data_IF_661445048255
#
_entry.id   IF_661445048255
#
_cell.length_a   1.000
_cell.length_b   1.000
_cell.length_c   1.000
_cell.angle_alpha   90.00
_cell.angle_beta   90.00
_cell.angle_gamma   90.00
#
_symmetry.space_group_name_H-M   'P 1'
#
loop_
_entity.id
_entity.type
_entity.pdbx_description
1 polymer ?
#
# COMPACT_ATOMS: atom_id res chain seq x y z
N UNK A 1 -58.52 -75.39 -24.02
CA UNK A 1 -57.67 -74.81 -22.95
C UNK A 1 -56.86 -73.26 -22.85
N UNK A 2 -55.99 -73.11 -23.92
CA UNK A 2 -55.14 -72.03 -24.12
C UNK A 2 -55.99 -70.64 -24.44
N UNK A 3 -57.38 -70.70 -25.29
CA UNK A 3 -58.51 -69.31 -25.59
C UNK A 3 -58.79 -68.84 -24.63
N UNK A 4 -59.13 -69.57 -23.45
CA UNK A 4 -60.02 -69.21 -22.49
C UNK A 4 -58.74 -68.24 -21.35
N UNK A 5 -57.70 -68.36 -21.69
CA UNK A 5 -56.83 -67.89 -20.62
C UNK A 5 -56.21 -66.90 -21.22
N UNK A 6 -56.00 -67.00 -22.46
CA UNK A 6 -55.45 -65.62 -23.36
C UNK A 6 -56.48 -64.72 -23.01
N UNK A 7 -58.04 -64.45 -23.11
CA UNK A 7 -58.98 -63.89 -23.33
C UNK A 7 -59.72 -63.29 -21.86
N UNK A 8 -59.72 -64.19 -20.98
CA UNK A 8 -60.41 -63.81 -19.46
C UNK A 8 -58.95 -63.43 -18.47
N UNK A 9 -58.06 -63.30 -18.74
CA UNK A 9 -56.88 -61.83 -17.96
C UNK A 9 -57.00 -60.91 -18.08
N UNK A 10 -56.94 -60.73 -19.39
CA UNK A 10 -57.50 -58.97 -19.91
C UNK A 10 -58.48 -58.50 -19.30
N UNK A 11 -59.60 -58.94 -19.91
CA UNK A 11 -60.76 -58.81 -18.78
C UNK A 11 -61.25 -58.80 -17.56
N UNK A 12 -60.38 -59.76 -16.71
CA UNK A 12 -60.13 -59.35 -15.47
C UNK A 12 -59.41 -58.52 -14.80
N UNK A 13 -58.16 -57.76 -15.90
CA UNK A 13 -57.37 -56.35 -15.63
C UNK A 13 -58.81 -55.08 -15.68
N UNK A 14 -59.32 -55.38 -17.06
CA UNK A 14 -59.98 -54.32 -17.85
C UNK A 14 -61.41 -54.38 -16.23
N UNK A 15 -61.72 -55.12 -15.51
CA UNK A 15 -63.06 -55.00 -15.18
C UNK A 15 -62.27 -54.95 -13.65
N UNK A 16 -61.01 -54.90 -13.65
CA UNK A 16 -60.54 -54.86 -11.75
C UNK A 16 -59.80 -52.90 -12.14
N UNK A 17 -59.39 -52.62 -13.24
CA UNK A 17 -59.08 -51.27 -13.51
C UNK A 17 -59.99 -50.27 -13.34
N UNK A 18 -61.37 -50.90 -14.18
CA UNK A 18 -62.25 -50.09 -14.26
C UNK A 18 -63.40 -50.03 -12.76
N UNK A 19 -63.44 -51.14 -11.68
CA UNK A 19 -63.39 -50.75 -10.53
C UNK A 19 -62.67 -49.72 -9.29
N UNK A 20 -61.39 -50.26 -10.09
CA UNK A 20 -60.47 -49.05 -8.86
C UNK A 20 -60.50 -47.94 -9.43
N UNK A 21 -61.17 -47.30 -11.31
CA UNK A 21 -60.96 -45.90 -11.34
C UNK A 21 -62.37 -45.78 -10.69
N UNK A 22 -63.24 -46.13 -10.71
CA UNK A 22 -64.73 -45.94 -9.47
C UNK A 22 -64.46 -45.50 -8.20
N UNK A 23 -63.80 -46.39 -7.94
CA UNK A 23 -63.25 -46.47 -6.55
C UNK A 23 -62.76 -44.87 -6.33
N UNK A 24 -61.53 -44.68 -7.22
CA UNK A 24 -60.94 -43.43 -7.14
C UNK A 24 -61.77 -42.19 -7.58
N UNK A 25 -62.55 -42.44 -8.48
CA UNK A 25 -63.63 -40.92 -8.86
C UNK A 25 -64.47 -41.14 -7.83
N UNK A 26 -65.17 -42.45 -7.10
CA UNK A 26 -65.96 -42.01 -5.74
C UNK A 26 -65.11 -41.39 -5.00
N UNK A 27 -64.00 -41.44 -4.31
CA UNK A 27 -62.71 -41.15 -3.39
C UNK A 27 -62.70 -39.67 -3.31
N UNK A 28 -62.63 -39.56 -4.72
CA UNK A 28 -62.10 -38.12 -5.24
C UNK A 28 -63.47 -36.82 -4.92
N UNK A 29 -64.42 -37.69 -5.66
CA UNK A 29 -65.66 -36.72 -5.07
C UNK A 29 -66.01 -36.71 -3.85
N UNK A 30 -65.75 -37.58 -2.68
CA UNK A 30 -65.99 -37.92 -1.38
C UNK A 30 -65.11 -36.41 -0.95
N UNK A 31 -63.91 -36.45 -1.52
CA UNK A 31 -62.71 -35.71 -0.88
C UNK A 31 -62.78 -33.72 -1.45
N UNK A 32 -63.75 -33.38 -2.61
CA UNK A 32 -64.41 -32.42 -3.29
C UNK A 32 -65.29 -31.91 -2.09
N UNK A 33 -66.44 -32.67 -1.37
CA UNK A 33 -67.66 -32.72 -0.84
C UNK A 33 -66.61 -32.00 0.95
N UNK A 34 -65.49 -32.95 1.20
CA UNK A 34 -64.98 -32.16 2.36
C UNK A 34 -64.66 -30.91 2.32
N UNK A 35 -63.95 -30.51 0.96
CA UNK A 35 -63.08 -29.86 0.85
C UNK A 35 -64.33 -28.16 0.84
N UNK A 36 -65.35 -28.15 0.10
CA UNK A 36 -66.53 -27.28 -0.02
C UNK A 36 -67.00 -26.75 1.40
N UNK A 37 -67.10 -28.02 2.22
CA UNK A 37 -67.73 -27.35 3.44
C UNK A 37 -66.67 -26.48 4.18
N UNK A 38 -65.08 -26.75 3.78
CA UNK A 38 -64.48 -24.95 4.17
C UNK A 38 -64.42 -25.47 6.04
N UNK A 39 -65.10 -25.77 6.82
CA UNK A 39 -65.07 -25.63 8.31
C UNK A 39 -64.08 -26.70 8.91
N UNK A 40 -63.29 -27.76 7.68
CA UNK A 40 -62.20 -28.86 8.35
C UNK A 40 -61.26 -27.94 8.01
N UNK A 41 -60.94 -28.34 9.28
CA UNK A 41 -59.43 -27.78 9.57
C UNK A 41 -58.51 -29.13 10.02
N UNK A 42 -57.08 -28.99 10.08
CA UNK A 42 -56.20 -30.41 9.90
C UNK A 42 -56.28 -30.84 11.09
N UNK A 43 -57.19 -30.55 12.26
CA UNK A 43 -57.64 -31.00 13.58
C UNK A 43 -58.77 -31.50 14.08
N UNK A 44 -60.09 -31.32 12.71
CA UNK A 44 -60.66 -31.63 12.87
C UNK A 44 -61.21 -33.05 12.75
N UNK A 45 -62.20 -33.57 13.99
CA UNK A 45 -62.28 -34.68 14.19
C UNK A 45 -63.35 -35.42 13.41
N UNK A 46 -63.01 -37.19 12.96
CA UNK A 46 -64.41 -37.54 11.90
C UNK A 46 -66.23 -37.48 12.85
N UNK A 47 -65.57 -37.39 14.13
CA UNK A 47 -66.71 -37.79 15.04
C UNK A 47 -67.72 -36.13 14.97
N UNK A 48 -67.21 -35.40 14.83
CA UNK A 48 -67.72 -34.14 14.48
C UNK A 48 -68.27 -33.84 13.07
N UNK A 49 -67.39 -34.65 12.21
CA UNK A 49 -68.01 -34.16 10.88
C UNK A 49 -69.07 -34.91 9.74
N UNK A 50 -68.97 -36.32 10.31
CA UNK A 50 -69.68 -37.49 9.53
C UNK A 50 -71.37 -37.38 9.83
N UNK A 51 -71.82 -36.40 10.48
CA UNK A 51 -73.30 -36.62 10.77
C UNK A 51 -73.68 -35.25 9.74
N UNK A 52 -72.50 -33.46 9.16
CA UNK A 52 -72.74 -33.13 8.74
C UNK A 52 -73.13 -33.36 7.47
N UNK A 53 -72.06 -34.27 6.97
CA UNK A 53 -72.30 -34.91 5.33
C UNK A 53 -73.26 -35.77 5.19
N UNK A 54 -73.67 -36.72 5.98
CA UNK A 54 -74.93 -37.68 6.58
C UNK A 54 -75.87 -37.45 4.53
N UNK A 55 -76.45 -36.46 4.55
CA UNK A 55 -77.21 -36.42 3.33
C UNK A 55 -76.82 -36.19 2.19
N UNK A 56 -75.11 -35.72 2.01
CA UNK A 56 -74.58 -35.93 0.76
C UNK A 56 -74.93 -36.77 0.34
N UNK A 57 -75.07 -37.08 -1.33
CA UNK A 57 -75.27 -38.00 -2.42
C UNK A 57 -73.50 -38.57 -2.44
N UNK A 58 -72.63 -37.96 -2.26
CA UNK A 58 -71.35 -38.10 -2.52
C UNK A 58 -70.90 -38.73 -1.23
N UNK A 59 -70.79 -38.27 0.05
CA UNK A 59 -71.31 -39.37 1.39
C UNK A 59 -71.82 -40.73 0.77
N UNK A 60 -73.19 -40.82 0.77
CA UNK A 60 -73.84 -42.38 0.38
C UNK A 60 -73.15 -43.01 -0.29
N UNK A 61 -72.38 -42.14 -1.11
CA UNK A 61 -71.62 -43.59 -2.30
C UNK A 61 -70.08 -43.93 -2.04
N UNK A 62 -69.96 -43.24 -1.16
CA UNK A 62 -68.66 -44.24 0.05
C UNK A 62 -69.13 -45.12 0.80
N UNK A 63 -68.39 -46.62 0.34
CA UNK A 63 -68.39 -47.57 1.54
C UNK A 63 -68.74 -47.47 2.88
N UNK A 64 -69.04 -47.80 3.95
CA UNK A 64 -68.98 -47.19 5.51
C UNK A 64 -67.94 -47.19 6.04
N UNK A 65 -66.99 -48.28 5.58
CA UNK A 65 -65.66 -48.99 6.14
C UNK A 65 -64.33 -47.75 5.36
N UNK A 66 -64.94 -47.14 4.37
CA UNK A 66 -63.62 -46.34 3.93
C UNK A 66 -63.87 -44.58 3.64
N UNK A 67 -64.84 -44.59 4.64
CA UNK A 67 -65.23 -42.77 4.78
C UNK A 67 -64.23 -42.31 5.62
N UNK A 68 -63.96 -43.14 7.11
CA UNK A 68 -63.33 -42.14 7.74
C UNK A 68 -62.09 -42.40 7.39
N UNK A 69 -61.04 -43.39 6.74
CA UNK A 69 -59.86 -43.84 5.84
C UNK A 69 -60.04 -42.45 4.98
N UNK A 70 -60.68 -42.38 4.51
CA UNK A 70 -60.49 -41.25 3.24
C UNK A 70 -60.64 -39.86 3.70
N UNK A 71 -61.31 -39.62 4.86
CA UNK A 71 -61.22 -38.24 5.52
C UNK A 71 -60.18 -38.15 5.67
N UNK A 72 -59.16 -39.25 7.08
CA UNK A 72 -57.96 -38.51 7.52
C UNK A 72 -56.66 -38.77 6.41
N UNK A 73 -56.59 -39.44 5.43
CA UNK A 73 -56.24 -39.14 4.05
C UNK A 73 -56.16 -37.38 3.77
N UNK A 74 -57.44 -37.18 3.56
CA UNK A 74 -58.11 -35.65 3.25
C UNK A 74 -57.06 -34.74 4.29
N UNK A 75 -57.45 -35.08 5.71
CA UNK A 75 -56.70 -34.32 6.73
C UNK A 75 -55.19 -34.80 6.48
N UNK A 76 -54.60 -35.68 5.55
CA UNK A 76 -52.97 -35.64 5.14
C UNK A 76 -52.59 -35.10 4.78
N UNK A 77 -53.57 -35.05 3.30
CA UNK A 77 -53.00 -34.23 2.50
C UNK A 77 -53.10 -32.61 2.68
N UNK A 78 -54.19 -32.16 3.53
CA UNK A 78 -53.79 -30.46 3.97
C UNK A 78 -52.95 -30.50 4.50
N UNK A 79 -52.59 -31.50 5.92
CA UNK A 79 -50.91 -31.09 6.59
C UNK A 79 -49.78 -31.42 5.72
N UNK A 80 -49.70 -31.90 4.34
CA UNK A 80 -48.35 -31.95 3.40
C UNK A 80 -49.01 -30.82 2.89
N UNK A 81 -49.56 -30.29 2.02
CA UNK A 81 -50.02 -28.79 1.98
C UNK A 81 -49.59 -27.13 2.94
N UNK A 82 -49.97 -27.44 3.82
CA UNK A 82 -49.37 -26.66 4.67
C UNK A 82 -48.09 -26.63 5.03
N UNK A 83 -47.13 -27.86 4.91
CA UNK A 83 -46.25 -27.66 5.52
C UNK A 83 -45.42 -27.73 4.48
N UNK A 84 -45.59 -27.64 3.66
CA UNK A 84 -44.89 -27.12 1.80
C UNK A 84 -45.00 -25.93 1.89
N UNK A 85 -46.03 -25.36 2.14
CA UNK A 85 -46.36 -23.59 1.65
C UNK A 85 -45.14 -23.25 2.83
N UNK A 86 -45.27 -23.70 4.23
CA UNK A 86 -44.29 -23.30 5.59
C UNK A 86 -42.66 -23.34 4.78
N UNK A 87 -42.50 -24.39 4.45
CA UNK A 87 -41.28 -24.59 3.84
C UNK A 87 -40.68 -23.91 3.03
N UNK A 88 -41.76 -23.72 1.60
CA UNK A 88 -41.26 -22.53 0.80
C UNK A 88 -41.60 -20.79 1.26
N UNK A 89 -42.28 -21.02 2.23
CA UNK A 89 -42.14 -19.37 3.04
C UNK A 89 -41.10 -19.01 3.67
N UNK A 90 -40.49 -20.15 3.96
CA UNK A 90 -39.33 -20.61 5.07
C UNK A 90 -37.66 -20.57 3.82
N UNK A 91 -37.85 -20.99 2.91
CA UNK A 91 -37.11 -20.93 2.30
C UNK A 91 -37.08 -19.57 1.04
N UNK A 92 -38.18 -18.67 0.86
CA UNK A 92 -38.31 -17.55 0.28
C UNK A 92 -37.22 -16.40 1.46
N UNK A 93 -37.90 -16.40 2.73
CA UNK A 93 -37.56 -15.68 3.89
C UNK A 93 -36.00 -15.95 4.00
N UNK A 94 -35.11 -17.08 3.90
CA UNK A 94 -34.15 -17.02 3.95
C UNK A 94 -33.13 -16.67 2.92
N UNK A 95 -33.82 -16.90 1.38
CA UNK A 95 -33.51 -16.48 0.42
C UNK A 95 -33.09 -14.89 0.61
N UNK A 96 -34.23 -14.28 1.29
CA UNK A 96 -34.43 -12.88 0.97
C UNK A 96 -33.27 -12.01 2.19
N UNK A 97 -33.07 -13.16 3.12
CA UNK A 97 -32.24 -13.22 4.13
C UNK A 97 -30.60 -12.89 3.85
N UNK A 98 -30.75 -13.54 2.62
CA UNK A 98 -29.33 -14.08 2.16
C UNK A 98 -28.99 -12.64 1.49
N UNK A 99 -29.95 -12.44 0.39
CA UNK A 99 -29.56 -11.33 -0.46
C UNK A 99 -29.14 -10.02 0.48
N UNK A 100 -30.38 -10.15 1.24
CA UNK A 100 -29.93 -8.30 2.35
C UNK A 100 -28.53 -8.26 2.70
N UNK A 101 -28.08 -9.59 3.86
CA UNK A 101 -26.65 -9.78 4.07
C UNK A 101 -25.99 -9.35 2.93
N UNK A 102 -25.54 -10.28 1.51
CA UNK A 102 -25.35 -9.95 0.39
C UNK A 102 -25.23 -8.26 0.41
N UNK A 103 -26.10 -7.75 0.31
CA UNK A 103 -26.15 -6.68 0.13
C UNK A 103 -25.46 -5.62 1.14
N UNK A 104 -25.72 -5.99 2.05
CA UNK A 104 -24.94 -5.01 3.58
C UNK A 104 -23.48 -5.43 2.83
N UNK A 105 -22.79 -6.55 2.96
CA UNK A 105 -21.67 -6.95 3.17
C UNK A 105 -21.20 -6.12 1.61
N UNK A 106 -21.93 -6.00 0.96
CA UNK A 106 -21.45 -5.08 -0.70
C UNK A 106 -21.34 -3.43 -0.22
N UNK A 107 -22.50 -3.17 0.77
CA UNK A 107 -22.19 -2.07 0.86
C UNK A 107 -20.57 -1.37 1.64
N UNK A 108 -20.67 -2.21 2.68
CA UNK A 108 -19.56 -2.23 3.65
C UNK A 108 -18.21 -2.18 3.23
N UNK A 109 -18.56 -2.78 1.94
CA UNK A 109 -17.22 -3.32 0.66
C UNK A 109 -17.12 -1.88 0.08
N UNK A 110 -17.99 -1.17 -0.50
CA UNK A 110 -18.32 -0.22 -1.57
C UNK A 110 -17.46 1.31 -0.16
N UNK A 111 -18.18 1.26 0.82
CA UNK A 111 -17.74 2.15 1.74
C UNK A 111 -16.09 2.37 2.09
N UNK A 112 -15.79 1.12 2.67
CA UNK A 112 -14.36 0.44 2.71
C UNK A 112 -13.94 1.44 1.49
N UNK A 113 -13.92 0.83 0.43
CA UNK A 113 -12.92 1.25 -1.09
C UNK A 113 -13.35 3.06 -1.08
N UNK A 114 -14.27 3.08 -0.52
CA UNK A 114 -14.42 4.79 -1.14
C UNK A 114 -13.71 5.75 0.13
N UNK A 115 -13.52 5.41 1.10
CA UNK A 115 -12.98 6.12 2.27
C UNK A 115 -11.03 5.61 1.78
N UNK A 116 -10.99 4.22 1.60
CA UNK A 116 -9.01 4.22 0.61
C UNK A 116 -9.21 4.95 -0.06
N UNK A 117 -9.83 5.22 -1.05
CA UNK A 117 -9.89 6.42 -2.45
C UNK A 117 -9.60 8.07 -2.16
N UNK A 118 -10.39 7.97 -1.56
CA UNK A 118 -10.72 9.90 -0.78
C UNK A 118 -9.33 9.96 0.47
N UNK A 119 -8.66 8.77 1.25
CA UNK A 119 -7.58 8.86 1.67
C UNK A 119 -6.32 8.76 0.77
N UNK A 120 -6.19 8.07 -0.58
CA UNK A 120 -5.02 8.23 -1.52
C UNK A 120 -5.45 9.73 -2.36
N UNK A 121 -6.83 10.05 -2.96
CA UNK A 121 -7.00 11.42 -3.41
C UNK A 121 -6.51 12.47 -2.33
N UNK A 122 -6.41 12.61 -1.59
CA UNK A 122 -6.17 13.60 -0.23
C UNK A 122 -4.36 13.44 -0.36
N UNK A 123 -3.88 12.73 -0.23
CA UNK A 123 -2.58 12.35 -0.20
C UNK A 123 -2.11 12.87 -1.68
N UNK A 124 -2.47 12.96 -2.25
CA UNK A 124 -2.10 13.24 -3.93
C UNK A 124 -2.19 14.54 -3.92
N UNK A 125 -3.42 15.38 -3.88
CA UNK A 125 -3.39 16.93 -3.73
C UNK A 125 -2.70 17.46 -2.94
N UNK A 126 -2.34 16.84 -1.43
CA UNK A 126 -1.43 17.16 -0.80
C UNK A 126 0.03 16.85 -1.12
N UNK A 127 0.14 16.29 -1.33
CA UNK A 127 1.36 15.88 -2.55
C UNK A 127 1.78 17.31 -3.98
N UNK A 128 0.65 17.35 -4.64
CA UNK A 128 0.66 18.12 -5.37
C UNK A 128 0.56 19.88 -5.39
N UNK A 129 0.31 20.12 -4.24
CA UNK A 129 0.02 21.32 -3.40
C UNK A 129 1.86 21.97 -2.94
N UNK A 130 2.43 20.45 -2.30
CA UNK A 130 3.92 20.75 -1.94
C UNK A 130 5.06 20.83 -3.08
N UNK A 131 4.75 20.69 -4.15
CA UNK A 131 5.26 20.24 -5.49
C UNK A 131 4.87 21.98 -6.27
N UNK A 132 4.34 22.02 -6.39
CA UNK A 132 3.46 23.53 -6.88
C UNK A 132 3.74 24.66 -6.21
N UNK A 133 3.83 24.34 -4.82
CA UNK A 133 4.40 25.77 -4.16
C UNK A 133 6.24 25.51 -4.00
N UNK A 134 6.99 24.23 -4.11
CA UNK A 134 8.49 24.70 -4.60
C UNK A 134 8.85 24.90 -5.92
N UNK A 135 8.15 24.86 -6.73
CA UNK A 135 8.24 25.12 -8.18
C UNK A 135 8.07 26.88 -7.75
N UNK A 136 6.74 27.53 -7.49
CA UNK A 136 6.80 28.96 -7.11
C UNK A 136 7.88 29.58 -6.29
N UNK A 137 8.95 28.98 -5.27
CA UNK A 137 9.75 28.87 -4.72
C UNK A 137 10.90 29.24 -5.59
N UNK A 138 11.25 28.10 -6.71
CA UNK A 138 12.69 27.90 -7.55
C UNK A 138 12.54 29.40 -8.50
N UNK A 139 11.12 29.83 -8.91
CA UNK A 139 10.51 30.71 -9.61
C UNK A 139 11.25 31.98 -9.32
N UNK A 140 10.61 31.88 -7.99
CA UNK A 140 10.35 33.96 -7.24
C UNK A 140 11.68 34.16 -6.43
N UNK A 141 12.08 32.88 -5.59
CA UNK A 141 13.06 33.46 -4.46
C UNK A 141 14.57 32.71 -4.99
N UNK A 142 15.69 33.72 -5.59
CA UNK A 142 16.71 33.23 -5.71
C UNK A 142 18.04 33.95 -5.23
N UNK A 143 17.73 34.78 -4.21
CA UNK A 143 18.47 35.27 -3.51
C UNK A 143 18.25 34.44 -1.98
N UNK A 144 19.63 33.92 -1.44
CA UNK A 144 19.50 32.70 -0.29
C UNK A 144 19.68 33.52 0.86
N UNK A 145 19.79 34.87 0.91
CA UNK A 145 19.50 36.18 1.98
C UNK A 145 18.32 36.47 2.30
N UNK A 146 17.16 36.35 1.58
CA UNK A 146 15.74 36.86 1.55
C UNK A 146 15.00 36.19 3.03
N UNK A 147 14.33 37.98 3.79
CA UNK A 147 13.67 37.17 4.71
C UNK A 147 12.36 36.60 4.59
N UNK A 148 11.90 35.35 5.52
CA UNK A 148 10.28 35.10 5.15
C UNK A 148 9.69 36.26 5.15
N UNK A 149 9.27 37.46 5.47
CA UNK A 149 8.57 38.02 5.63
C UNK A 149 8.83 38.73 4.15
N UNK A 150 10.01 39.32 3.80
CA UNK A 150 9.97 39.77 2.04
C UNK A 150 9.51 38.67 1.55
N UNK A 151 10.23 37.12 1.74
CA UNK A 151 9.54 36.07 0.71
C UNK A 151 8.30 36.48 0.07
N UNK A 152 7.42 36.17 1.66
CA UNK A 152 5.97 35.43 1.79
C UNK A 152 4.93 36.66 0.94
N UNK A 153 5.61 38.29 1.23
CA UNK A 153 4.49 39.38 0.17
C UNK A 153 4.99 38.99 -1.28
N UNK A 154 6.29 38.44 -1.73
CA UNK A 154 6.43 38.24 -3.04
C UNK A 154 5.54 36.85 -3.26
N UNK A 155 5.70 35.77 -2.44
CA UNK A 155 4.57 34.60 -3.00
C UNK A 155 3.36 34.65 -3.01
N UNK A 156 2.67 35.81 -2.16
CA UNK A 156 1.65 36.31 -1.96
C UNK A 156 0.92 36.88 -3.23
N UNK A 157 1.55 36.95 -3.79
CA UNK A 157 1.22 37.79 -5.19
C UNK A 157 1.30 36.72 -6.62
N UNK A 158 1.33 35.58 -6.21
CA UNK A 158 1.13 34.67 -7.06
C UNK A 158 0.15 34.63 -7.83
N UNK A 159 -0.13 34.34 -9.27
CA UNK A 159 -1.72 34.57 -9.95
C UNK A 159 -2.18 33.25 -10.05
N UNK A 160 -1.68 32.12 -9.78
CA UNK A 160 -2.17 30.84 -9.31
C UNK A 160 -2.77 30.78 -8.21
N UNK A 161 -2.23 31.45 -7.53
CA UNK A 161 -2.49 31.29 -5.63
C UNK A 161 -2.16 30.17 -5.14
N UNK A 162 -0.66 29.19 -5.48
CA UNK A 162 0.12 28.76 -5.36
C UNK A 162 0.02 28.76 -3.55
N UNK A 163 0.23 29.75 -2.69
CA UNK A 163 1.22 30.14 -1.57
C UNK A 163 -0.19 30.52 -0.92
N UNK A 164 -1.89 30.25 -1.19
CA UNK A 164 -3.38 30.34 -0.76
C UNK A 164 -3.73 28.86 -0.88
N UNK A 165 -2.94 27.87 -1.02
CA UNK A 165 -3.85 26.51 -1.15
C UNK A 165 -4.07 25.60 0.31
N UNK A 166 -5.45 25.69 -0.01
CA UNK A 166 -5.98 25.07 1.95
C UNK A 166 -5.38 23.82 2.09
N UNK A 167 -4.54 23.10 1.25
CA UNK A 167 -3.94 21.65 1.36
C UNK A 167 -2.49 21.89 2.51
N UNK A 168 -1.81 22.87 2.30
CA UNK A 168 -0.68 23.86 2.85
C UNK A 168 -0.96 24.85 3.40
N UNK A 169 -0.67 24.43 5.26
CA UNK A 169 -1.18 25.66 6.02
C UNK A 169 0.43 26.67 6.26
N UNK A 170 -0.11 27.74 6.64
CA UNK A 170 1.41 28.95 7.55
C UNK A 170 2.60 28.23 7.40
N UNK A 171 2.64 27.54 8.51
CA UNK A 171 4.04 26.49 8.40
C UNK A 171 4.94 25.69 8.15
N UNK A 172 4.25 25.07 7.31
CA UNK A 172 4.54 24.23 6.15
C UNK A 172 5.24 24.61 5.00
N UNK A 173 4.40 25.83 4.66
CA UNK A 173 4.68 26.88 3.82
C UNK A 173 6.13 27.46 4.31
N UNK A 174 6.29 27.85 5.97
CA UNK A 174 7.37 28.33 6.03
C UNK A 174 8.09 27.41 6.04
N UNK A 175 8.22 26.31 6.38
CA UNK A 175 9.25 25.11 6.51
C UNK A 175 9.74 24.36 4.75
N UNK A 176 9.32 24.45 3.88
CA UNK A 176 9.35 24.85 2.93
C UNK A 176 9.97 25.92 2.09
N UNK A 177 10.09 26.63 2.42
CA UNK A 177 10.91 28.23 2.36
C UNK A 177 12.13 27.99 2.76
N UNK A 178 12.24 27.93 4.21
CA UNK A 178 13.21 27.62 5.23
C UNK A 178 14.36 26.49 4.26
N UNK A 179 13.64 25.35 3.74
CA UNK A 179 13.85 24.14 3.25
C UNK A 179 14.94 24.72 1.36
N UNK A 180 13.95 25.53 0.91
CA UNK A 180 14.67 25.79 -0.17
C UNK A 180 15.52 26.45 -0.07
N UNK A 181 15.52 27.56 0.64
CA UNK A 181 16.63 28.66 1.01
C UNK A 181 18.01 27.82 1.66
N UNK A 182 17.88 27.02 2.10
CA UNK A 182 19.16 26.06 2.91
C UNK A 182 19.57 25.35 1.62
N UNK A 183 18.72 25.07 0.65
CA UNK A 183 19.56 24.00 -0.95
C UNK A 183 19.98 25.23 -1.65
N UNK A 184 19.84 26.53 -1.92
CA UNK A 184 20.13 27.48 -2.70
C UNK A 184 21.84 27.90 -1.84
N UNK A 185 21.35 27.86 0.07
CA UNK A 185 23.29 28.47 0.04
C UNK A 185 23.75 27.21 0.27
N UNK A 186 23.68 26.01 -0.11
CA UNK A 186 24.19 24.42 -0.15
C UNK A 186 24.80 24.59 -1.74
N UNK A 187 23.68 25.33 -2.70
CA UNK A 187 24.22 25.21 -3.78
C UNK A 187 25.35 26.38 -3.91
N UNK A 188 25.65 27.21 -3.33
CA UNK A 188 26.43 28.64 -3.72
C UNK A 188 27.36 27.90 -2.84
N UNK A 189 27.31 27.20 -1.95
CA UNK A 189 29.12 26.62 -0.87
C UNK A 189 29.51 25.92 -2.03
N UNK A 190 28.91 24.60 -2.73
CA UNK A 190 29.24 23.76 -3.66
C UNK A 190 30.32 24.99 -4.49
N UNK A 191 29.48 25.67 -5.42
CA UNK A 191 29.82 26.34 -6.36
C UNK A 191 31.65 27.14 -6.10
N UNK A 192 31.37 27.52 -4.45
CA UNK A 192 32.15 28.77 -4.00
C UNK A 192 33.79 27.63 -3.84
N UNK A 193 32.98 26.38 -3.20
CA UNK A 193 34.39 25.90 -2.95
C UNK A 193 34.92 25.07 -4.04
N UNK A 194 34.38 24.91 -5.26
CA UNK A 194 34.93 24.69 -6.75
C UNK A 194 35.61 25.66 -7.12
N UNK A 195 35.51 26.65 -6.92
CA UNK A 195 35.80 28.32 -7.43
C UNK A 195 37.65 28.08 -6.23
N UNK A 196 37.45 27.88 -5.03
CA UNK A 196 38.84 27.61 -4.20
C UNK A 196 39.47 26.97 -4.98
N UNK A 197 39.25 25.77 -5.31
CA UNK A 197 39.73 24.42 -5.78
C UNK A 197 40.03 24.90 -7.09
N UNK A 198 39.47 26.00 -8.14
CA UNK A 198 40.12 26.06 -8.98
C UNK A 198 41.38 27.42 -9.36
N UNK A 199 41.17 28.43 -8.28
CA UNK A 199 42.10 29.80 -8.16
C UNK A 199 43.18 29.10 -7.03
N UNK A 200 43.22 28.56 -6.07
CA UNK A 200 44.05 28.01 -4.98
C UNK A 200 44.48 26.76 -5.44
N UNK A 201 44.93 26.32 -6.45
CA UNK A 201 46.00 25.38 -7.12
C UNK A 201 47.56 25.54 -6.60
N UNK A 202 47.76 24.30 -6.35
CA UNK A 202 49.81 23.96 -5.99
C UNK A 202 50.03 25.29 -5.91
N UNK A 203 50.57 25.89 -7.42
CA UNK A 203 51.22 27.23 -7.27
C UNK A 203 50.66 28.46 -7.10
N UNK A 204 49.48 28.52 -7.28
CA UNK A 204 48.62 29.80 -6.94
C UNK A 204 48.81 29.80 -5.26
N UNK A 205 49.27 28.85 -4.73
CA UNK A 205 48.79 28.27 -2.97
C UNK A 205 50.59 28.62 -2.72
N UNK A 206 51.65 28.48 -3.72
CA UNK A 206 52.86 28.47 -3.33
C UNK A 206 53.63 30.35 -3.56
N UNK A 207 52.05 30.83 -4.16
CA UNK A 207 52.94 32.38 -4.38
C UNK A 207 53.07 33.09 -3.02
N UNK A 208 54.13 33.37 -2.63
CA UNK A 208 54.80 34.31 -1.55
C UNK A 208 54.41 35.95 -2.03
N UNK A 209 54.03 36.68 -1.41
CA UNK A 209 53.91 37.79 -1.61
C UNK A 209 55.06 38.52 -0.76
N UNK A 210 55.92 39.69 -0.96
CA UNK A 210 56.91 40.04 -0.22
C UNK A 210 56.92 40.50 1.10
N UNK A 211 55.76 40.04 2.16
CA UNK A 211 55.34 39.97 3.49
C UNK A 211 55.55 38.34 3.15
N UNK A 212 55.91 37.45 2.61
CA UNK A 212 55.85 35.81 3.23
C UNK A 212 53.89 35.57 3.44
N UNK A 213 53.29 35.81 2.89
CA UNK A 213 51.77 35.81 2.81
C UNK A 213 51.66 34.85 1.88
N UNK A 214 50.83 34.04 1.92
CA UNK A 214 50.38 32.91 0.50
C UNK A 214 48.82 33.33 0.71
N UNK A 215 48.23 32.40 -0.62
CA UNK A 215 46.39 32.50 -0.47
C UNK A 215 45.59 31.99 0.25
N UNK A 216 46.83 30.52 0.80
CA UNK A 216 46.63 29.73 2.13
C UNK A 216 46.61 30.24 3.39
N UNK A 217 47.32 30.99 3.84
CA UNK A 217 47.62 31.54 5.00
C UNK A 217 47.03 32.80 5.49
N UNK A 218 46.40 33.82 4.29
CA UNK A 218 46.14 35.11 4.23
C UNK A 218 44.68 35.29 3.61
N UNK A 219 43.49 35.30 4.42
CA UNK A 219 42.22 35.84 3.69
C UNK A 219 42.33 36.83 2.84
N UNK A 220 42.79 38.01 3.24
CA UNK A 220 43.23 38.73 2.37
C UNK A 220 43.81 38.97 0.69
N UNK A 221 45.08 38.12 0.94
CA UNK A 221 45.67 37.73 -0.51
C UNK A 221 44.36 36.90 -1.01
N UNK A 222 43.98 35.48 -0.38
CA UNK A 222 42.71 34.96 -1.19
C UNK A 222 42.05 36.04 -1.72
N UNK A 223 41.47 37.05 -1.00
CA UNK A 223 40.26 37.12 -1.38
C UNK A 223 40.43 38.02 -2.64
N UNK A 224 41.31 38.55 -3.17
CA UNK A 224 42.11 39.74 -4.39
C UNK A 224 41.93 38.55 -5.58
N UNK A 225 41.89 37.32 -5.74
CA UNK A 225 41.59 36.19 -6.34
C UNK A 225 40.74 36.08 -6.37
N UNK A 226 39.72 36.24 -5.32
CA UNK A 226 38.48 35.22 -5.78
C UNK A 226 37.38 36.44 -5.98
N UNK A 227 37.66 38.03 -5.97
CA UNK A 227 36.50 38.81 -5.85
C UNK A 227 36.08 38.75 -6.94
N UNK A 228 37.00 38.80 -8.39
CA UNK A 228 36.28 38.76 -10.08
C UNK A 228 35.32 38.06 -10.26
N UNK A 229 35.54 36.81 -9.55
CA UNK A 229 34.72 35.43 -10.07
C UNK A 229 32.97 35.73 -9.53
N UNK A 230 32.11 35.95 -10.37
CA UNK A 230 30.51 35.56 -9.83
C UNK A 230 29.90 34.76 -8.92
N UNK A 231 30.69 33.69 -8.73
CA UNK A 231 30.62 32.96 -7.90
C UNK A 231 30.80 33.21 -5.88
N UNK A 232 31.91 33.94 -6.26
CA UNK A 232 32.51 34.89 -4.98
C UNK A 232 31.08 35.60 -4.37
N UNK A 233 30.72 36.56 -4.92
CA UNK A 233 29.74 37.00 -4.97
C UNK A 233 28.19 37.00 -4.38
N UNK A 234 27.71 35.65 -5.28
CA UNK A 234 26.73 35.06 -5.10
C UNK A 234 26.53 34.11 -3.18
N UNK A 235 27.96 33.86 -2.95
CA UNK A 235 28.38 33.29 -1.74
C UNK A 235 28.06 34.13 -0.69
N UNK A 236 27.32 34.10 0.64
CA UNK A 236 27.10 34.83 1.81
C UNK A 236 27.97 35.07 2.43
N UNK A 237 28.07 36.89 2.58
CA UNK A 237 29.57 37.42 2.84
C UNK A 237 29.74 36.84 4.58
N UNK A 238 28.51 36.43 5.31
CA UNK A 238 29.28 36.15 6.74
C UNK A 238 30.09 34.16 6.61
N UNK A 239 29.94 33.93 5.66
CA UNK A 239 30.37 32.28 5.47
C UNK A 239 31.61 31.44 4.41
N UNK A 240 31.58 33.23 3.99
CA UNK A 240 32.78 33.04 2.86
C UNK A 240 34.21 32.70 3.26
N UNK A 241 34.91 33.54 4.49
CA UNK A 241 35.84 33.53 4.99
C UNK A 241 36.27 31.88 5.94
N UNK A 242 34.72 31.60 6.90
CA UNK A 242 34.80 30.10 7.42
C UNK A 242 34.95 29.09 6.58
N UNK A 243 34.49 28.91 5.29
CA UNK A 243 34.54 28.17 4.27
C UNK A 243 35.67 28.35 3.57
N UNK A 244 36.80 29.23 3.40
CA UNK A 244 37.83 29.33 2.79
C UNK A 244 38.89 28.96 3.93
N UNK A 245 38.64 29.29 4.94
CA UNK A 245 39.55 28.64 6.26
C UNK A 245 39.95 27.02 6.43
N UNK A 246 38.39 26.29 6.26
CA UNK A 246 38.18 25.33 6.34
C UNK A 246 38.97 24.75 5.10
N UNK A 247 38.73 24.64 4.06
CA UNK A 247 39.39 24.74 2.52
C UNK A 247 41.10 24.52 2.43
N UNK A 248 41.51 26.10 3.26
CA UNK A 248 42.44 26.42 3.86
C UNK A 248 43.56 25.18 4.30
N UNK A 249 42.62 24.84 5.90
CA UNK A 249 43.45 24.17 6.69
C UNK A 249 43.44 22.51 6.42
N UNK A 250 42.63 22.22 5.27
CA UNK A 250 42.26 20.65 4.24
C UNK A 250 43.74 20.73 3.48
N UNK A 251 43.73 21.65 2.78
CA UNK A 251 44.82 21.65 1.79
C UNK A 251 46.12 22.33 2.67
N UNK A 252 46.60 22.41 3.76
CA UNK A 252 47.55 22.75 4.38
C UNK A 252 48.11 21.25 4.87
N UNK A 253 46.76 20.53 5.72
CA UNK A 253 47.01 19.06 5.84
C UNK A 253 47.41 18.59 4.98
N UNK A 254 47.07 18.25 3.93
CA UNK A 254 47.51 17.17 2.61
C UNK A 254 48.87 17.66 1.63
N UNK A 255 49.20 18.78 2.25
CA UNK A 255 50.78 19.03 1.95
C UNK A 255 51.50 18.41 2.77
N UNK A 256 50.99 18.63 4.21
CA UNK A 256 52.31 18.15 5.28
C UNK A 256 52.14 16.64 5.06
N UNK A 257 50.85 15.62 4.96
CA UNK A 257 50.89 14.14 4.78
C UNK A 257 51.74 13.81 3.77
N UNK A 258 51.36 14.74 2.16
CA UNK A 258 52.10 14.08 1.25
C UNK A 258 53.75 14.49 1.45
N UNK A 259 54.05 15.06 2.11
CA UNK A 259 55.47 15.84 2.82
C UNK A 259 55.88 14.44 3.58
N UNK A 260 55.17 14.22 4.42
CA UNK A 260 55.85 12.88 5.43
C UNK A 260 55.69 11.46 4.50
N UNK A 261 54.81 11.69 4.18
CA UNK A 261 54.92 9.98 2.78
C UNK A 261 56.15 9.71 1.95
N UNK A 262 56.73 11.08 1.37
CA UNK A 262 57.46 11.48 0.72
C UNK A 262 59.03 11.55 1.40
N UNK A 263 59.40 11.98 2.55
CA UNK A 263 60.27 11.63 3.51
C UNK A 263 60.64 10.33 3.90
N UNK A 264 59.29 9.37 4.13
CA UNK A 264 59.53 8.02 4.57
C UNK A 264 59.52 7.54 3.54
N UNK A 265 59.50 7.42 2.04
CA UNK A 265 59.59 6.74 0.95
C UNK A 265 61.15 7.14 0.80
N UNK A 266 61.89 8.31 0.98
CA UNK A 266 62.99 8.50 0.73
C UNK A 266 63.98 7.55 2.04
N UNK A 267 63.33 7.61 2.95
CA UNK A 267 64.07 7.11 4.49
C UNK A 267 64.19 5.03 3.84
N UNK A 268 62.96 4.77 3.39
CA UNK A 268 63.09 3.19 3.18
C UNK A 268 63.83 2.99 1.17
N UNK A 269 64.60 4.39 0.78
CA UNK A 269 65.07 3.92 -0.06
C UNK A 269 66.45 4.12 0.37
N UNK A 270 66.84 4.92 1.38
CA UNK A 270 68.51 4.99 1.89
C UNK A 270 68.59 3.52 2.66
N UNK A 271 67.51 2.75 2.96
CA UNK A 271 67.56 1.25 4.12
C UNK A 271 67.93 0.31 3.25
N UNK A 272 67.47 0.62 1.49
CA UNK A 272 67.60 -0.52 0.97
C UNK A 272 68.90 -0.14 -0.03
N UNK A 273 69.35 1.07 -0.01
CA UNK A 273 70.63 1.04 -0.70
C UNK A 273 71.61 0.62 0.54
N UNK A 274 71.44 1.11 1.55
CA UNK A 274 72.49 0.63 2.94
C UNK A 274 72.68 -1.25 3.09
N UNK A 275 71.61 -2.01 2.73
CA UNK A 275 71.64 -2.99 2.65
C UNK A 275 72.04 -3.79 1.45
N UNK A 276 72.37 -3.11 0.32
CA UNK A 276 72.69 -3.72 -0.60
C UNK A 276 74.12 -3.44 -1.31
N UNK A 277 75.06 -2.55 -0.71
CA UNK A 277 76.42 -2.41 -0.37
C UNK A 277 77.17 -3.03 0.82
N UNK A 278 76.74 -4.17 1.30
CA UNK A 278 77.54 -5.17 2.20
C UNK A 278 77.38 -6.37 1.50
N UNK A 279 78.76 -7.05 0.63
CA UNK A 279 79.30 -8.58 0.38
C UNK A 279 79.45 -8.42 -0.56
N UNK A 280 80.69 -8.40 -1.35
CA UNK A 280 81.55 -9.62 -2.18
C UNK A 280 82.91 -8.81 -1.91
N UNK A 281 84.08 -9.81 -1.40
CA UNK A 281 84.91 -9.73 -2.04
C UNK A 281 86.02 -9.85 -0.43
N UNK A 282 86.24 -11.38 -0.02
CA UNK A 282 86.94 -11.55 0.96
C UNK A 282 88.21 -11.78 -0.24
N UNK A 283 89.46 -12.17 1.14
CA UNK A 283 90.65 -13.35 0.84
C UNK A 283 91.95 -12.11 1.48
N UNK A 284 93.02 -13.18 2.45
CA UNK A 284 93.13 -13.87 3.11
C UNK A 284 94.29 -14.00 3.48
N UNK A 285 94.39 -14.61 4.64
CA UNK A 285 95.83 -14.97 5.48
C UNK A 285 96.45 -14.20 6.51
N UNK A 286 97.32 -14.29 7.84
CA UNK A 286 97.50 -15.99 8.10
C UNK A 286 97.90 -15.50 9.78
N UNK A 287 97.34 -16.88 10.59
CA UNK A 287 98.16 -17.77 11.31
C UNK A 287 98.39 -17.43 12.69
N UNK A 288 98.20 -18.24 13.88
CA UNK A 288 98.93 -18.90 14.77
C UNK A 288 98.27 -18.00 15.99
N UNK A 289 98.01 -18.53 17.27
CA UNK A 289 97.96 -20.11 18.03
C UNK A 289 97.04 -20.44 19.16
N UNK A 290 97.29 -21.92 19.29
CA UNK A 290 97.00 -22.63 20.50
C UNK A 290 96.77 -22.36 21.88
N UNK A 291 95.99 -23.20 22.33
CA UNK A 291 95.46 -23.91 24.27
C UNK A 291 94.52 -23.30 24.45
N UNK A 292 93.08 -23.84 24.92
CA UNK A 292 93.02 -25.63 25.42
C UNK A 292 93.23 -25.47 27.27
N UNK A 293 91.90 -25.47 27.70
CA UNK A 293 91.87 -26.28 28.61
C UNK A 293 90.32 -26.26 29.61
N UNK A 294 89.44 -27.10 29.26
CA UNK A 294 89.13 -27.82 30.61
C UNK A 294 87.96 -26.71 31.52
#
# INVERSE_FOLDING_TARGET
MLYLYCRVLPLRRDAEEKAQAIRAATASSFKSLLQEKGDIAVNSRWSRVKDTLRDDPRYKSVKHEDREALFNEYLSDLRAVEEESEREAKAKREEQDKLRERERELRKRKEREEQEMERVRIKVRRKEAIVSYQALLVETIKDPQVSWTDAKLKLDKDPQGRAANPELDSSETEKLFREHIRMLNERCAREFKALLAEVLTADAAAQETDDGKTALNSWSTAKRLLKSDPRYNKMPRKDRESLWRRYADDMLRKQKSEKMELDSKDDKKVDHRSRSSGDYGRLSSGLRGSHDRR
#
